data_IF_343894389812
#
_entry.id   IF_343894389812
#
_cell.length_a   1.000
_cell.length_b   1.000
_cell.length_c   1.000
_cell.angle_alpha   90.00
_cell.angle_beta   90.00
_cell.angle_gamma   90.00
#
_symmetry.space_group_name_H-M   'P 1'
#
loop_
_entity.id
_entity.type
_entity.pdbx_description
1 polymer ?
#
# COMPACT_ATOMS: atom_id res chain seq x y z
N UNK A 1 -10.45 -12.34 28.09
CA UNK A 1 -10.71 -11.90 26.74
C UNK A 1 -10.03 -9.98 26.47
N UNK A 2 -11.06 -9.53 26.59
CA UNK A 2 -10.64 -8.18 26.25
C UNK A 2 -9.39 -7.50 27.60
N UNK A 3 -9.48 -7.86 29.07
CA UNK A 3 -8.48 -7.46 29.84
C UNK A 3 -6.91 -7.58 29.31
N UNK A 4 -7.17 -8.76 29.02
CA UNK A 4 -5.57 -9.54 28.13
C UNK A 4 -5.37 -8.83 27.04
N UNK A 5 -6.44 -8.60 25.80
CA UNK A 5 -5.81 -7.66 24.80
C UNK A 5 -5.38 -6.32 25.19
N UNK A 6 -5.58 -5.85 26.60
CA UNK A 6 -5.05 -4.34 27.02
C UNK A 6 -3.87 -4.61 27.25
N UNK A 7 -3.31 -5.46 28.09
CA UNK A 7 -2.32 -5.99 28.48
C UNK A 7 -0.89 -6.50 28.31
N UNK A 8 -1.28 -7.03 27.29
CA UNK A 8 -0.68 -8.15 25.97
C UNK A 8 0.61 -6.76 25.07
N UNK A 9 1.46 -7.62 24.64
CA UNK A 9 2.24 -6.51 23.74
C UNK A 9 1.29 -6.60 22.64
N UNK A 10 1.79 -5.73 21.40
CA UNK A 10 0.97 -5.35 20.87
C UNK A 10 1.38 -6.81 19.41
N UNK A 11 0.33 -6.99 18.61
CA UNK A 11 0.36 -7.74 17.60
C UNK A 11 0.44 -9.65 18.18
N UNK A 12 0.73 -9.27 20.30
CA UNK A 12 1.51 -11.05 20.34
C UNK A 12 -0.24 -11.77 20.32
N UNK A 13 0.54 -12.69 19.91
CA UNK A 13 -0.28 -14.08 19.74
C UNK A 13 -0.74 -14.46 21.13
N UNK A 14 -1.89 -14.25 21.44
CA UNK A 14 -2.31 -14.63 22.72
C UNK A 14 -3.28 -15.78 22.41
N UNK A 15 -3.65 -16.82 23.57
CA UNK A 15 -4.38 -18.43 23.47
C UNK A 15 -5.93 -17.47 22.92
N UNK A 16 -6.57 -16.20 24.29
CA UNK A 16 -7.54 -15.69 23.84
C UNK A 16 -8.07 -15.48 21.96
N UNK A 17 -7.18 -14.94 21.24
CA UNK A 17 -7.69 -14.79 19.85
C UNK A 17 -8.40 -15.77 19.60
N UNK A 18 -8.09 -17.36 20.07
CA UNK A 18 -8.58 -18.59 19.47
C UNK A 18 -9.62 -18.69 20.13
N UNK A 19 -10.20 -18.14 20.80
CA UNK A 19 -11.68 -18.30 21.78
C UNK A 19 -12.48 -17.08 20.90
N UNK A 20 -11.63 -15.35 20.88
CA UNK A 20 -12.64 -14.75 20.06
C UNK A 20 -12.73 -15.06 19.07
N UNK A 21 -12.17 -16.00 18.06
CA UNK A 21 -12.97 -15.91 16.45
C UNK A 21 -14.21 -16.77 16.80
N UNK A 22 -14.69 -17.56 17.94
CA UNK A 22 -16.03 -18.37 17.71
C UNK A 22 -17.17 -17.50 18.04
N UNK A 23 -18.03 -17.66 16.83
CA UNK A 23 -19.54 -16.82 17.11
C UNK A 23 -20.00 -17.25 18.38
N UNK A 24 -19.96 -18.12 19.07
CA UNK A 24 -20.74 -17.48 20.48
C UNK A 24 -19.93 -16.61 21.17
N UNK A 25 -18.65 -16.58 21.28
CA UNK A 25 -18.15 -15.61 21.69
C UNK A 25 -17.96 -13.83 21.25
N UNK A 26 -17.93 -13.91 19.77
CA UNK A 26 -17.88 -12.45 19.29
C UNK A 26 -18.92 -11.80 19.48
N UNK A 27 -20.02 -12.55 19.19
CA UNK A 27 -21.24 -12.32 19.13
C UNK A 27 -22.22 -11.91 20.58
N UNK A 28 -21.40 -11.94 21.90
CA UNK A 28 -21.37 -11.71 23.11
C UNK A 28 -22.13 -10.54 23.36
N UNK A 29 -23.09 -10.20 23.89
CA UNK A 29 -23.27 -8.39 24.14
C UNK A 29 -22.14 -7.77 25.26
N UNK A 30 -21.52 -6.84 25.13
CA UNK A 30 -21.16 -6.29 25.64
C UNK A 30 -21.12 -4.70 26.09
N UNK A 31 -21.55 -4.64 27.33
CA UNK A 31 -21.85 -2.44 27.37
C UNK A 31 -22.02 -2.13 26.17
N UNK A 32 -24.05 -1.70 26.30
CA UNK A 32 -25.18 -0.93 25.69
C UNK A 32 -24.95 -1.99 24.69
N UNK A 33 -24.48 -1.60 23.29
CA UNK A 33 -25.27 -1.88 22.12
C UNK A 33 -23.87 -2.79 21.44
N UNK A 34 -22.61 -2.95 21.84
CA UNK A 34 -21.57 -3.28 21.35
C UNK A 34 -21.50 -5.16 21.66
N UNK A 35 -21.02 -5.81 20.75
CA UNK A 35 -20.59 -7.06 21.09
C UNK A 35 -18.73 -7.00 21.74
N UNK A 36 -18.37 -8.15 22.34
CA UNK A 36 -17.55 -8.32 22.46
C UNK A 36 -16.43 -8.39 21.25
N UNK A 37 -16.69 -8.63 20.14
CA UNK A 37 -15.62 -8.52 19.31
C UNK A 37 -15.41 -7.43 18.58
N UNK A 38 -16.55 -6.51 18.42
CA UNK A 38 -16.69 -5.17 17.82
C UNK A 38 -15.64 -4.36 18.96
N UNK A 39 -15.87 -4.99 20.32
CA UNK A 39 -14.81 -4.14 21.62
C UNK A 39 -13.35 -4.52 21.46
N UNK A 40 -13.49 -5.94 20.85
CA UNK A 40 -11.85 -6.71 20.87
C UNK A 40 -11.41 -5.58 19.51
N UNK A 41 -12.07 -5.46 18.62
CA UNK A 41 -11.14 -4.82 17.68
C UNK A 41 -10.85 -3.15 17.90
N UNK A 42 -12.14 -2.39 18.61
CA UNK A 42 -11.52 -1.40 18.91
C UNK A 42 -10.47 -1.15 19.74
N UNK A 43 -10.15 -1.83 20.73
CA UNK A 43 -9.04 -1.92 21.24
C UNK A 43 -7.59 -2.56 20.86
N UNK A 44 -7.80 -2.86 19.64
CA UNK A 44 -6.50 -3.81 18.98
C UNK A 44 -6.51 -2.33 17.90
N UNK A 45 -6.72 -2.02 17.26
CA UNK A 45 -7.18 -0.45 16.35
C UNK A 45 -6.58 0.49 17.30
N UNK A 46 -7.03 0.89 18.23
CA UNK A 46 -6.80 2.37 19.36
C UNK A 46 -4.83 2.13 19.75
N UNK A 47 -4.88 0.70 20.10
CA UNK A 47 -3.30 0.12 21.07
C UNK A 47 -2.66 0.71 20.22
N UNK A 48 -2.58 0.31 18.54
CA UNK A 48 -2.03 0.66 17.10
C UNK A 48 -1.67 1.80 16.94
N UNK A 49 -2.94 2.47 17.23
CA UNK A 49 -2.90 4.24 16.68
C UNK A 49 -1.94 4.45 17.57
N UNK A 50 -2.25 4.55 19.09
CA UNK A 50 -1.23 5.15 20.03
C UNK A 50 -0.05 4.95 20.21
N UNK A 51 0.20 4.11 19.37
CA UNK A 51 1.74 3.91 19.22
C UNK A 51 2.62 4.14 18.16
N UNK A 52 1.57 4.92 17.14
CA UNK A 52 2.02 5.30 16.08
C UNK A 52 2.44 3.80 14.65
N UNK A 53 1.75 3.15 15.50
CA UNK A 53 2.37 1.98 14.33
C UNK A 53 1.09 0.95 13.98
N UNK A 54 1.34 0.07 13.38
CA UNK A 54 0.79 -0.99 12.66
C UNK A 54 0.20 -2.10 13.98
N UNK A 55 -0.78 -2.65 14.08
CA UNK A 55 -1.33 -3.93 15.16
C UNK A 55 -0.32 -5.19 14.65
N UNK A 56 0.70 -5.03 14.18
CA UNK A 56 1.33 -6.53 13.77
C UNK A 56 0.60 -7.24 12.92
N UNK A 57 1.16 -8.36 12.46
CA UNK A 57 0.66 -9.37 11.54
C UNK A 57 -0.70 -10.16 11.72
N UNK A 58 -0.10 -10.87 13.35
CA UNK A 58 -1.18 -11.39 14.11
C UNK A 58 -2.78 -11.08 14.15
N UNK A 59 -2.41 -9.53 15.01
CA UNK A 59 -3.71 -8.77 15.25
C UNK A 59 -4.54 -8.35 13.94
N UNK A 60 -3.80 -8.04 12.55
CA UNK A 60 -4.27 -7.47 11.43
C UNK A 60 -5.18 -8.99 10.85
N UNK A 61 -4.44 -9.98 10.83
CA UNK A 61 -5.27 -11.05 10.21
C UNK A 61 -6.53 -11.67 11.15
N UNK A 62 -6.48 -11.40 13.02
CA UNK A 62 -7.27 -11.68 13.47
C UNK A 62 -8.65 -10.74 13.11
N UNK A 63 -8.30 -9.87 12.69
CA UNK A 63 -9.76 -8.39 12.76
C UNK A 63 -10.04 -8.84 11.52
N UNK A 64 -9.46 -9.24 9.71
CA UNK A 64 -9.72 -9.33 9.06
C UNK A 64 -10.40 -10.29 8.89
N UNK A 65 -10.23 -11.41 9.80
CA UNK A 65 -11.07 -12.98 10.30
C UNK A 65 -12.48 -12.51 10.78
N UNK A 66 -12.74 -11.52 11.12
CA UNK A 66 -13.77 -11.40 11.56
C UNK A 66 -14.17 -10.26 10.87
N UNK A 67 -13.83 -9.11 10.54
CA UNK A 67 -14.81 -8.16 9.71
C UNK A 67 -14.67 -8.47 8.31
N UNK A 68 -13.88 -9.27 8.02
CA UNK A 68 -13.21 -8.74 6.49
C UNK A 68 -12.64 -7.74 5.90
N UNK A 69 -12.07 -7.65 4.72
CA UNK A 69 -11.75 -6.80 4.13
C UNK A 69 -12.15 -5.12 4.27
N UNK A 70 -11.53 -3.89 4.72
CA UNK A 70 -12.47 -3.04 4.62
C UNK A 70 -12.58 -2.45 3.67
N UNK A 71 -12.01 -2.53 2.61
CA UNK A 71 -11.21 -1.79 1.10
C UNK A 71 -12.96 -1.66 0.33
N UNK A 72 -13.00 -3.28 0.31
CA UNK A 72 -14.85 -2.98 -0.77
C UNK A 72 -15.74 -2.63 -0.22
N UNK A 73 -15.89 -2.47 1.32
CA UNK A 73 -17.29 -2.14 2.03
C UNK A 73 -18.12 -1.08 1.55
N UNK A 74 -18.86 -1.93 1.06
CA UNK A 74 -20.35 -1.44 0.38
C UNK A 74 -21.22 -0.70 1.49
N UNK A 75 -21.37 0.27 1.80
CA UNK A 75 -22.12 1.39 2.68
C UNK A 75 -23.36 0.17 2.84
N UNK A 76 -23.89 -0.05 4.12
CA UNK A 76 -25.33 -0.66 4.01
C UNK A 76 -25.62 -2.36 3.92
N UNK A 77 -24.25 -2.73 3.51
CA UNK A 77 -24.50 -4.57 3.65
C UNK A 77 -24.34 -4.72 5.37
N UNK A 78 -24.81 -5.92 5.40
CA UNK A 78 -25.13 -6.98 6.98
C UNK A 78 -23.12 -6.54 7.26
N UNK A 79 -22.61 -7.10 6.58
CA UNK A 79 -21.21 -6.92 7.23
C UNK A 79 -20.88 -5.44 7.87
N UNK A 80 -21.04 -4.26 6.71
CA UNK A 80 -20.44 -3.23 6.42
C UNK A 80 -21.30 -2.52 8.25
N UNK A 81 -22.35 -3.02 8.21
CA UNK A 81 -23.48 -2.44 9.30
C UNK A 81 -22.96 -3.01 10.81
N UNK A 82 -22.41 -4.05 10.67
CA UNK A 82 -21.94 -4.81 12.12
C UNK A 82 -20.52 -4.61 12.62
N UNK A 83 -19.78 -4.66 11.47
CA UNK A 83 -19.00 -3.85 11.84
C UNK A 83 -17.83 -1.97 11.38
N UNK A 84 -17.86 -2.50 10.33
CA UNK A 84 -17.34 -0.94 10.19
C UNK A 84 -18.20 0.38 10.32
N UNK A 85 -19.53 0.57 10.52
CA UNK A 85 -20.10 1.37 10.65
C UNK A 85 -20.01 1.58 12.24
N UNK A 86 -19.39 0.29 12.76
CA UNK A 86 -19.46 0.70 14.44
C UNK A 86 -18.17 1.27 15.25
N UNK A 87 -17.13 1.10 13.98
CA UNK A 87 -15.39 1.43 14.67
C UNK A 87 -14.95 2.88 14.54
N UNK A 88 -16.21 3.91 13.77
CA UNK A 88 -16.12 5.02 13.05
C UNK A 88 -14.82 4.89 11.78
N UNK A 89 -14.67 6.08 11.26
CA UNK A 89 -14.09 6.01 9.56
C UNK A 89 -12.69 6.03 10.45
N UNK A 90 -12.33 6.69 10.80
CA UNK A 90 -10.70 7.04 11.44
C UNK A 90 -10.04 5.66 11.71
N UNK A 91 -10.64 4.15 12.28
CA UNK A 91 -10.67 3.32 12.47
C UNK A 91 -9.97 2.64 11.06
N UNK A 92 -11.38 2.45 10.49
CA UNK A 92 -11.81 2.05 9.18
C UNK A 92 -10.38 2.20 8.22
N UNK A 93 -10.20 3.70 7.87
CA UNK A 93 -9.00 4.59 7.65
C UNK A 93 -8.01 3.93 7.71
N UNK A 94 -7.10 3.90 9.63
CA UNK A 94 -5.86 3.08 9.70
C UNK A 94 -5.63 1.56 9.37
N UNK A 95 -6.98 1.15 9.33
CA UNK A 95 -6.89 -0.39 8.67
C UNK A 95 -6.80 -0.63 7.50
N UNK A 96 -7.19 0.12 6.31
CA UNK A 96 -7.09 0.47 4.93
C UNK A 96 -5.49 1.15 4.94
N UNK A 97 -5.02 1.71 5.08
CA UNK A 97 -3.57 2.29 5.61
C UNK A 97 -2.67 1.24 5.68
N UNK A 98 -2.87 0.28 6.94
CA UNK A 98 -1.86 -0.95 6.93
C UNK A 98 -2.27 -1.86 5.93
N UNK A 99 -3.23 -2.33 5.79
CA UNK A 99 -3.27 -3.28 4.03
C UNK A 99 -2.63 -2.37 3.30
N UNK A 100 -2.75 -1.23 2.76
CA UNK A 100 -1.88 -0.62 1.70
C UNK A 100 -0.42 -0.78 1.92
N UNK A 101 0.23 -1.07 3.04
CA UNK A 101 1.69 -1.18 3.51
C UNK A 101 1.89 -2.68 2.97
N UNK A 102 1.09 -3.32 3.36
CA UNK A 102 1.25 -5.20 3.64
C UNK A 102 0.87 -5.17 1.93
N UNK A 103 0.19 -4.86 1.31
CA UNK A 103 0.35 -4.93 -0.54
C UNK A 103 1.90 -4.29 -1.06
N UNK A 104 2.38 -3.02 -0.67
CA UNK A 104 3.38 -3.04 -0.92
C UNK A 104 4.35 -3.89 -0.78
N UNK A 105 4.27 -4.15 0.48
CA UNK A 105 5.55 -4.91 0.79
C UNK A 105 5.57 -6.57 0.02
N UNK A 106 4.07 -7.06 -0.29
CA UNK A 106 3.91 -8.13 -0.85
C UNK A 106 4.41 -8.03 -2.20
N UNK A 107 4.06 -6.93 -2.61
CA UNK A 107 4.47 -6.02 -4.37
C UNK A 107 6.23 -6.10 -4.14
N UNK A 108 7.01 -5.64 -3.49
CA UNK A 108 8.34 -5.88 -3.15
C UNK A 108 8.47 -6.98 -3.05
N UNK A 109 8.12 -8.11 -2.33
CA UNK A 109 8.44 -9.31 -2.90
C UNK A 109 8.41 -10.53 -3.32
N UNK A 110 7.33 -9.82 -4.49
CA UNK A 110 7.13 -10.49 -6.00
C UNK A 110 7.75 -9.87 -7.08
N UNK A 111 8.38 -8.56 -6.60
CA UNK A 111 9.42 -7.55 -7.14
C UNK A 111 10.63 -8.33 -7.20
N UNK A 112 10.95 -8.39 -6.03
CA UNK A 112 12.09 -9.08 -5.39
C UNK A 112 12.30 -10.94 -6.07
N UNK A 113 11.54 -11.64 -6.00
CA UNK A 113 11.41 -13.22 -6.39
C UNK A 113 11.50 -13.09 -7.90
N UNK A 114 10.98 -12.22 -8.76
CA UNK A 114 11.17 -11.91 -10.97
C UNK A 114 12.67 -11.61 -10.51
N UNK A 115 13.18 -10.59 -9.74
CA UNK A 115 14.47 -9.98 -9.70
C UNK A 115 15.77 -11.14 -9.74
N UNK A 116 15.39 -12.33 -8.47
CA UNK A 116 16.17 -12.82 -7.95
C UNK A 116 16.37 -14.13 -9.11
N UNK A 117 15.33 -14.65 -10.05
CA UNK A 117 15.30 -15.04 -11.39
C UNK A 117 15.79 -14.18 -12.80
N UNK A 118 16.09 -12.91 -12.31
CA UNK A 118 16.14 -12.17 -13.92
C UNK A 118 17.56 -11.89 -13.79
N UNK A 119 17.74 -11.12 -15.41
CA UNK A 119 19.16 -10.67 -15.71
C UNK A 119 19.53 -9.87 -14.31
N UNK A 120 21.02 -9.23 -14.08
CA UNK A 120 21.89 -8.80 -13.56
C UNK A 120 21.49 -7.45 -13.52
N UNK A 121 20.69 -6.51 -14.88
CA UNK A 121 20.46 -5.42 -14.80
C UNK A 121 18.92 -5.19 -14.13
N UNK A 122 17.95 -6.20 -14.49
CA UNK A 122 16.56 -6.08 -13.51
C UNK A 122 17.13 -6.41 -11.88
N UNK A 123 17.77 -6.48 -11.22
CA UNK A 123 18.70 -6.94 -9.98
C UNK A 123 18.92 -5.67 -9.41
N UNK A 124 19.73 -5.21 -10.78
CA UNK A 124 20.19 -3.27 -9.94
C UNK A 124 19.12 -2.76 -9.67
N UNK A 125 17.97 -2.85 -11.22
CA UNK A 125 16.54 -1.86 -10.65
C UNK A 125 15.82 -2.35 -9.36
N UNK A 126 16.10 -3.38 -8.86
CA UNK A 126 15.35 -3.62 -7.61
C UNK A 126 15.55 -2.89 -6.37
N UNK A 127 16.95 -2.38 -6.10
CA UNK A 127 17.49 -1.94 -4.90
C UNK A 127 16.63 -0.32 -4.91
N UNK A 128 16.67 0.28 -5.86
CA UNK A 128 16.56 2.20 -5.66
C UNK A 128 14.64 1.66 -5.48
N UNK A 129 13.95 1.23 -6.34
CA UNK A 129 12.66 0.89 -6.16
C UNK A 129 12.16 0.28 -4.88
N UNK A 130 12.95 -0.71 -4.05
CA UNK A 130 12.53 -1.05 -2.65
C UNK A 130 12.72 0.48 -1.97
N UNK A 131 13.97 0.83 -2.12
CA UNK A 131 14.03 1.89 -1.55
C UNK A 131 13.13 3.01 -1.48
N UNK A 132 12.41 3.53 -2.72
CA UNK A 132 11.74 4.45 -2.84
C UNK A 132 10.09 3.91 -2.32
N UNK A 133 9.55 2.71 -2.28
CA UNK A 133 8.50 2.63 -2.01
C UNK A 133 8.47 2.23 -0.56
N UNK A 134 9.65 2.19 0.31
CA UNK A 134 9.66 1.98 1.66
C UNK A 134 9.95 3.19 2.28
N UNK A 135 10.71 4.21 1.39
CA UNK A 135 10.52 5.59 2.04
C UNK A 135 8.87 6.40 1.82
N UNK A 136 8.24 5.67 0.54
CA UNK A 136 7.03 6.49 0.50
C UNK A 136 6.25 5.59 1.80
N UNK A 137 6.07 4.83 1.97
CA UNK A 137 5.82 4.23 3.70
C UNK A 137 6.04 5.34 4.53
N UNK A 138 7.11 6.04 4.88
CA UNK A 138 7.47 6.39 5.85
C UNK A 138 6.59 8.02 6.08
N UNK A 139 6.52 8.51 4.53
CA UNK A 139 6.18 9.96 4.43
C UNK A 139 4.17 9.50 5.05
N UNK A 140 3.38 8.55 5.18
CA UNK A 140 2.18 8.19 5.57
C UNK A 140 1.11 8.81 4.58
N UNK A 141 1.62 9.33 3.13
CA UNK A 141 0.76 9.26 2.11
C UNK A 141 -0.29 8.65 1.34
N UNK A 142 -0.06 7.50 1.88
CA UNK A 142 -0.88 6.47 1.16
C UNK A 142 -1.95 6.61 1.33
N UNK A 143 -3.22 6.31 1.22
CA UNK A 143 -4.62 6.52 0.91
C UNK A 143 -5.08 5.04 1.06
N UNK A 144 -4.51 4.64 0.17
CA UNK A 144 -4.42 2.79 -0.01
C UNK A 144 -3.80 2.35 -1.24
N UNK A 145 -3.71 1.23 -1.33
CA UNK A 145 -2.89 0.43 -2.09
C UNK A 145 -3.63 -0.93 -2.59
N UNK A 146 -3.59 -1.17 -3.90
CA UNK A 146 -4.34 -2.21 -4.71
C UNK A 146 -3.14 -3.62 -5.69
N UNK A 147 -3.31 -4.95 -5.52
CA UNK A 147 -2.11 -5.51 -6.00
C UNK A 147 -2.87 -6.04 -7.13
N UNK A 148 -2.26 -5.89 -8.25
CA UNK A 148 -2.58 -6.85 -9.35
C UNK A 148 -1.86 -7.78 -9.52
N UNK A 149 -2.12 -9.37 -10.13
CA UNK A 149 -1.01 -10.54 -9.90
C UNK A 149 -0.64 -11.17 -11.50
N UNK A 150 -0.04 -11.36 -12.02
CA UNK A 150 -0.15 -11.96 -13.06
C UNK A 150 -0.36 -13.48 -12.77
N UNK A 151 -0.38 -14.27 -13.79
CA UNK A 151 -0.37 -15.92 -13.20
C UNK A 151 0.52 -16.33 -12.13
N UNK A 152 1.92 -16.39 -12.33
CA UNK A 152 3.15 -16.63 -11.70
C UNK A 152 3.18 -16.10 -10.49
N UNK A 153 2.75 -14.66 -10.41
CA UNK A 153 2.78 -13.90 -9.23
C UNK A 153 1.49 -14.46 -8.16
N UNK A 154 0.79 -14.85 -8.75
CA UNK A 154 -0.28 -15.12 -7.73
C UNK A 154 -0.20 -17.21 -7.41
N UNK A 155 0.41 -17.65 -8.55
CA UNK A 155 0.89 -19.13 -8.00
C UNK A 155 1.97 -18.70 -6.62
N UNK A 156 2.77 -17.92 -6.39
CA UNK A 156 3.69 -17.87 -5.72
C UNK A 156 3.21 -17.21 -4.78
N UNK A 157 2.30 -15.98 -4.48
CA UNK A 157 1.96 -15.87 -3.20
C UNK A 157 0.51 -16.70 -2.83
N UNK A 158 0.11 -17.81 -3.63
CA UNK A 158 -0.39 -18.87 -2.65
C UNK A 158 0.24 -19.71 -2.42
N UNK A 159 1.28 -20.51 -2.57
CA UNK A 159 2.09 -21.70 -2.11
C UNK A 159 2.78 -21.13 -1.38
N UNK A 160 3.26 -19.84 -0.75
CA UNK A 160 4.21 -19.11 0.26
C UNK A 160 3.27 -18.70 1.40
N UNK A 161 1.99 -17.81 1.11
CA UNK A 161 1.16 -17.59 2.35
C UNK A 161 -0.15 -18.20 2.00
N UNK A 162 0.40 -19.55 2.15
CA UNK A 162 -1.55 -20.11 2.84
C UNK A 162 -2.72 -19.73 3.63
N UNK A 163 -1.61 -18.86 4.91
CA UNK A 163 -2.55 -18.97 6.26
C UNK A 163 -3.22 -17.60 5.98
N UNK A 164 -3.00 -16.56 5.34
CA UNK A 164 -2.59 -15.19 4.81
C UNK A 164 -3.83 -14.91 4.29
N UNK A 165 -4.65 -14.14 5.21
CA UNK A 165 -6.05 -13.42 4.43
C UNK A 165 -5.61 -12.08 3.52
N UNK A 166 -5.39 -12.32 2.10
CA UNK A 166 -4.97 -11.22 1.48
C UNK A 166 -5.95 -11.19 0.05
N UNK A 167 -5.98 -9.85 0.18
CA UNK A 167 -6.55 -9.19 -1.23
C UNK A 167 -6.34 -8.86 -2.23
N UNK A 168 -6.40 -9.33 -3.19
CA UNK A 168 -5.85 -8.45 -4.60
C UNK A 168 -6.26 -9.33 -6.15
N UNK A 169 -6.26 -8.60 -7.52
CA UNK A 169 -6.80 -8.95 -8.57
C UNK A 169 -5.73 -9.54 -9.03
N UNK A 170 -6.49 -10.14 -10.09
CA UNK A 170 -5.82 -10.87 -11.51
C UNK A 170 -6.09 -10.23 -12.30
N UNK A 171 -4.87 -10.39 -13.21
CA UNK A 171 -4.39 -10.61 -14.57
C UNK A 171 -4.68 -11.22 -15.68
N UNK A 172 -5.39 -11.14 -16.65
CA UNK A 172 -6.25 -12.41 -17.44
C UNK A 172 -4.68 -12.98 -18.43
N UNK A 173 -3.65 -11.90 -18.78
CA UNK A 173 -2.32 -12.33 -19.78
C UNK A 173 -1.30 -11.59 -19.38
N UNK A 174 -0.38 -11.67 -19.34
CA UNK A 174 1.00 -11.52 -19.49
C UNK A 174 2.08 -11.68 -17.98
N UNK A 175 3.05 -11.29 -17.94
CA UNK A 175 4.27 -11.28 -16.75
C UNK A 175 4.46 -10.77 -16.41
N UNK A 176 3.74 -9.04 -16.03
CA UNK A 176 3.51 -8.19 -14.90
C UNK A 176 3.11 -8.21 -14.10
N UNK A 177 3.44 -8.59 -12.90
CA UNK A 177 2.56 -8.04 -11.61
C UNK A 177 2.43 -6.31 -11.51
N UNK A 178 1.06 -5.76 -10.98
CA UNK A 178 1.05 -4.24 -10.61
C UNK A 178 0.51 -3.90 -9.33
N UNK A 179 1.02 -2.60 -8.91
CA UNK A 179 0.59 -1.89 -7.61
C UNK A 179 -0.30 -0.75 -7.84
N UNK A 180 -1.31 -0.97 -7.51
CA UNK A 180 -1.54 0.87 -7.51
C UNK A 180 -1.64 1.43 -6.11
N UNK A 181 -1.28 2.32 -6.06
CA UNK A 181 -1.56 3.79 -4.91
C UNK A 181 -2.54 4.59 -5.13
N UNK A 182 -2.63 5.25 -4.51
CA UNK A 182 -3.78 6.13 -3.69
C UNK A 182 -3.22 7.34 -2.93
N UNK A 183 -2.44 8.48 -3.21
CA UNK A 183 -1.51 8.86 -2.52
C UNK A 183 -2.68 10.33 -1.80
N UNK A 184 -3.65 10.21 -2.18
CA UNK A 184 -4.94 11.46 -2.22
C UNK A 184 -4.55 12.55 -3.13
N UNK A 185 -3.95 12.93 -3.58
CA UNK A 185 -3.67 14.48 -4.70
C UNK A 185 -3.38 13.46 -6.11
N UNK A 186 -2.78 12.50 -5.76
CA UNK A 186 -2.21 11.69 -7.05
C UNK A 186 -2.38 10.05 -7.21
N UNK A 187 -2.30 9.42 -8.09
CA UNK A 187 -2.68 8.23 -8.13
C UNK A 187 -1.61 7.87 -8.89
N UNK A 188 -1.21 6.69 -8.69
CA UNK A 188 0.46 6.01 -8.65
C UNK A 188 0.49 4.61 -9.38
N UNK A 189 0.73 4.07 -10.72
CA UNK A 189 0.50 2.82 -10.71
C UNK A 189 2.03 2.15 -11.08
N UNK A 190 2.84 1.25 -10.32
CA UNK A 190 4.11 0.47 -10.10
C UNK A 190 3.72 -0.46 -10.64
N UNK A 191 4.95 -1.38 -11.47
CA UNK A 191 4.63 -2.72 -12.70
C UNK A 191 6.00 -3.51 -11.87
N UNK A 192 6.12 -4.88 -11.88
CA UNK A 192 7.43 -5.71 -12.04
C UNK A 192 7.73 -5.67 -13.31
N UNK A 193 9.25 -6.15 -13.46
CA UNK A 193 9.87 -6.58 -15.06
C UNK A 193 10.30 -4.47 -15.32
N UNK A 194 10.12 -4.62 -16.62
CA UNK A 194 10.78 -2.92 -17.10
C UNK A 194 9.31 -2.58 -17.60
N UNK A 195 8.53 -2.71 -16.35
CA UNK A 195 7.02 -1.41 -16.14
C UNK A 195 7.34 -0.02 -15.96
N UNK A 196 7.04 0.81 -16.74
CA UNK A 196 6.98 2.21 -16.70
C UNK A 196 6.51 3.08 -14.82
N UNK A 197 6.45 3.53 -14.11
CA UNK A 197 5.78 4.55 -12.56
C UNK A 197 5.19 5.20 -14.00
N UNK A 198 3.57 4.99 -13.55
CA UNK A 198 2.78 5.86 -14.13
C UNK A 198 1.62 6.59 -13.40
N UNK A 199 1.47 8.26 -13.54
CA UNK A 199 1.20 9.41 -12.83
C UNK A 199 -0.36 9.55 -13.21
N UNK A 200 -1.24 9.77 -12.29
CA UNK A 200 -2.83 10.47 -12.40
C UNK A 200 -2.98 11.47 -11.83
N UNK A 201 -3.60 12.57 -11.95
CA UNK A 201 -3.81 13.19 -10.96
C UNK A 201 -5.40 12.96 -10.82
N UNK A 202 -6.18 12.37 -11.72
CA UNK A 202 -7.58 11.47 -11.54
C UNK A 202 -7.18 10.64 -12.28
N UNK A 203 -8.27 9.28 -11.39
CA UNK A 203 -8.38 8.11 -12.31
C UNK A 203 -9.57 8.58 -13.84
N UNK A 204 -9.13 8.04 -15.07
CA UNK A 204 -10.07 7.76 -15.69
C UNK A 204 -11.25 7.57 -15.41
N UNK A 205 -12.18 8.07 -16.14
CA UNK A 205 -13.73 7.65 -15.03
C UNK A 205 -14.64 6.43 -15.63
N UNK A 206 -13.77 5.56 -16.12
CA UNK A 206 -14.13 4.33 -16.50
C UNK A 206 -12.96 3.09 -15.89
N UNK A 207 -12.34 4.05 -15.28
CA UNK A 207 -11.17 3.24 -14.72
C UNK A 207 -11.87 2.54 -13.72
N UNK A 208 -11.32 0.81 -12.82
CA UNK A 208 -11.83 -0.01 -12.21
C UNK A 208 -10.58 -0.13 -11.22
N UNK A 209 -9.38 0.44 -11.16
CA UNK A 209 -8.32 0.33 -10.80
C UNK A 209 -8.68 0.29 -8.86
N UNK A 210 -9.33 1.53 -8.67
CA UNK A 210 -9.73 1.22 -7.09
C UNK A 210 -11.25 0.56 -6.67
N UNK A 211 -12.00 -0.01 -7.86
CA UNK A 211 -13.25 -0.93 -7.41
C UNK A 211 -13.00 -2.15 -6.87
N UNK A 212 -12.38 -2.56 -5.92
CA UNK A 212 -12.14 -3.96 -5.49
C UNK A 212 -13.27 -5.24 -5.66
N UNK A 213 -14.28 -4.71 -6.35
CA UNK A 213 -15.70 -5.71 -6.34
C UNK A 213 -15.01 -5.94 -8.27
N UNK A 214 -14.52 -5.47 -8.52
CA UNK A 214 -13.30 -6.09 -10.07
C UNK A 214 -12.50 -6.90 -9.58
N UNK A 215 -12.59 -8.59 -9.96
CA UNK A 215 -11.38 -9.17 -9.54
C UNK A 215 -10.14 -9.62 -11.12
N UNK A 216 -10.85 -9.48 -11.44
CA UNK A 216 -10.03 -9.88 -12.96
C UNK A 216 -9.79 -8.60 -14.17
N UNK A 217 -8.79 -8.43 -14.61
CA UNK A 217 -8.32 -7.23 -15.38
C UNK A 217 -7.41 -7.44 -16.32
N UNK A 218 -7.22 -7.30 -17.64
CA UNK A 218 -6.44 -6.99 -18.47
C UNK A 218 -5.47 -5.89 -18.61
N UNK A 219 -4.27 -6.45 -19.22
CA UNK A 219 -2.74 -5.39 -18.46
C UNK A 219 -3.25 -3.91 -19.26
N UNK A 220 -4.37 -3.37 -20.29
CA UNK A 220 -3.98 -2.47 -20.48
C UNK A 220 -5.14 -1.36 -20.05
N UNK A 221 -5.98 -2.24 -19.04
CA UNK A 221 -6.99 -1.66 -17.78
C UNK A 221 -6.16 -1.41 -16.96
N UNK A 222 -5.18 -1.61 -16.12
CA UNK A 222 -4.44 -1.63 -15.04
C UNK A 222 -3.61 -0.59 -15.40
N UNK A 223 -3.29 0.15 -16.40
CA UNK A 223 -2.15 1.17 -17.01
C UNK A 223 -2.81 1.67 -18.18
N UNK A 224 -3.86 2.80 -17.78
CA UNK A 224 -4.93 3.74 -19.07
C UNK A 224 -3.89 4.76 -19.24
N UNK A 225 -4.25 5.02 -20.16
CA UNK A 225 -3.22 6.35 -20.57
C UNK A 225 -2.86 7.56 -19.13
N UNK A 226 -1.97 7.52 -18.96
CA UNK A 226 -1.26 8.34 -18.01
C UNK A 226 -1.32 9.51 -18.26
N UNK A 227 -1.00 10.59 -17.23
CA UNK A 227 -0.19 12.11 -17.70
C UNK A 227 0.86 12.34 -17.59
N UNK A 228 1.96 11.24 -16.39
CA UNK A 228 2.83 11.18 -16.81
C UNK A 228 3.69 9.84 -17.09
N UNK A 229 4.72 9.26 -17.60
CA UNK A 229 4.84 8.07 -17.59
C UNK A 229 6.67 8.19 -17.28
N UNK A 230 7.06 7.35 -16.02
CA UNK A 230 8.49 7.44 -15.40
C UNK A 230 9.32 5.94 -15.96
N UNK A 231 10.15 6.23 -16.84
CA UNK A 231 10.60 4.41 -16.80
C UNK A 231 11.82 4.49 -16.06
N UNK A 232 12.35 3.11 -15.12
CA UNK A 232 13.01 2.99 -14.26
C UNK A 232 14.39 3.27 -15.36
N UNK A 233 14.81 4.10 -15.42
CA UNK A 233 16.77 4.69 -16.04
C UNK A 233 17.19 6.05 -15.31
N UNK A 234 18.21 5.73 -15.17
CA UNK A 234 19.14 6.61 -14.57
C UNK A 234 18.25 7.50 -13.87
N UNK A 235 18.08 9.30 -13.80
CA UNK A 235 17.54 9.71 -12.60
C UNK A 235 16.26 9.64 -11.96
N UNK A 236 15.41 8.06 -12.45
CA UNK A 236 14.17 8.27 -12.68
C UNK A 236 13.36 8.73 -11.69
N UNK A 237 13.85 8.46 -9.92
CA UNK A 237 13.37 8.44 -8.82
C UNK A 237 13.36 10.49 -8.58
N UNK A 238 14.47 10.92 -9.04
CA UNK A 238 14.57 12.34 -8.87
C UNK A 238 13.30 12.95 -9.89
N UNK A 239 13.11 12.39 -11.15
CA UNK A 239 12.02 12.68 -11.89
C UNK A 239 10.67 12.42 -11.22
N UNK A 240 10.12 11.16 -10.64
CA UNK A 240 8.80 10.73 -9.71
C UNK A 240 9.24 12.14 -8.54
N UNK A 241 10.12 12.35 -7.72
CA UNK A 241 9.98 13.21 -6.73
C UNK A 241 9.13 14.69 -6.91
N UNK A 242 10.03 15.14 -8.66
CA UNK A 242 9.97 16.47 -8.62
C UNK A 242 8.13 16.44 -9.21
N UNK A 243 7.65 15.23 -10.27
CA UNK A 243 6.23 15.28 -10.40
C UNK A 243 5.22 14.97 -9.23
N UNK A 244 5.47 14.48 -8.06
CA UNK A 244 4.94 14.46 -6.76
C UNK A 244 4.63 15.64 -6.20
N UNK A 245 5.78 16.24 -6.13
CA UNK A 245 5.60 17.90 -5.46
C UNK A 245 4.63 18.93 -7.01
N UNK A 246 4.82 18.69 -8.03
CA UNK A 246 3.79 19.01 -9.01
C UNK A 246 2.35 19.10 -8.93
N UNK A 247 1.97 17.45 -8.86
CA UNK A 247 1.09 17.46 -7.65
C UNK A 247 0.45 17.77 -6.64
N UNK A 248 1.19 18.41 -6.22
CA UNK A 248 1.57 19.30 -4.68
C UNK A 248 0.65 18.17 -3.54
N UNK A 249 1.89 17.26 -3.92
CA UNK A 249 2.03 16.52 -2.26
C UNK A 249 2.87 17.14 -1.51
N UNK A 250 3.06 16.86 -0.11
CA UNK A 250 3.71 17.55 0.89
C UNK A 250 4.94 16.38 0.82
N UNK A 251 6.13 16.47 -0.03
CA UNK A 251 7.29 15.78 0.25
C UNK A 251 8.52 16.35 -0.36
N UNK A 252 9.41 16.23 0.61
CA UNK A 252 10.82 16.93 0.09
C UNK A 252 11.53 15.16 -0.61
N UNK A 253 12.96 15.64 -0.87
CA UNK A 253 13.55 14.71 -1.80
C UNK A 253 14.02 13.60 -0.67
N UNK A 254 14.85 14.38 0.82
CA UNK A 254 15.27 13.49 1.78
C UNK A 254 14.39 12.05 2.34
N UNK A 255 12.87 12.92 2.41
CA UNK A 255 12.05 12.24 2.63
C UNK A 255 11.83 10.30 1.58
N UNK A 256 11.51 11.50 0.33
CA UNK A 256 11.62 9.70 -0.80
C UNK A 256 12.72 8.95 -1.24
N UNK A 257 13.89 9.71 -1.07
CA UNK A 257 15.62 9.30 -1.38
C UNK A 257 16.46 8.31 -0.42
N UNK A 258 17.37 8.16 -0.55
CA UNK A 258 18.26 7.66 -0.05
C UNK A 258 19.23 8.61 -0.26
N UNK A 259 20.05 8.83 1.56
CA UNK A 259 20.76 9.89 0.94
C UNK A 259 21.86 10.55 0.26
N UNK A 260 22.96 8.97 -0.33
CA UNK A 260 23.79 8.88 -1.23
C UNK A 260 23.12 9.14 -2.49
N UNK A 261 21.78 9.05 -2.74
CA UNK A 261 21.30 9.07 -4.31
C UNK A 261 20.72 10.00 -4.31
N UNK A 262 20.55 11.33 -3.30
CA UNK A 262 20.80 12.78 -3.51
C UNK A 262 21.34 13.51 -3.61
N UNK A 263 22.44 12.98 -3.18
CA UNK A 263 23.82 13.30 -2.79
C UNK A 263 24.59 13.46 -4.31
N UNK A 264 24.54 12.40 -5.12
CA UNK A 264 25.03 12.07 -5.54
C UNK A 264 24.54 12.98 -7.04
N UNK A 265 22.94 13.03 -7.05
CA UNK A 265 22.36 13.88 -8.21
C UNK A 265 22.87 15.21 -7.84
N UNK A 266 23.24 16.08 -6.92
CA UNK A 266 23.16 17.37 -6.42
C UNK A 266 24.86 17.48 -6.73
N UNK A 267 25.98 16.60 -6.55
CA UNK A 267 26.69 16.59 -7.35
C UNK A 267 27.12 16.57 -8.78
N UNK A 268 26.24 15.89 -9.44
CA UNK A 268 26.44 15.97 -10.76
C UNK A 268 26.00 16.83 -12.04
N UNK A 269 24.94 17.36 -10.68
CA UNK A 269 24.01 18.29 -12.00
C UNK A 269 23.98 20.18 -10.99
N UNK A 270 24.67 19.62 -10.01
CA UNK A 270 25.06 21.52 -9.50
C UNK A 270 23.60 21.90 -8.72
N UNK A 271 22.91 21.68 -8.01
CA UNK A 271 21.96 21.73 -8.25
C UNK A 271 22.03 22.22 -6.04
N UNK A 272 22.07 23.57 -5.65
CA UNK A 272 22.03 24.39 -4.45
C UNK A 272 20.56 23.49 -3.26
N UNK A 273 20.85 24.26 -2.74
CA UNK A 273 19.61 23.92 -1.56
C UNK A 273 18.16 24.20 -2.16
N UNK A 274 17.41 22.90 -2.18
CA UNK A 274 15.93 23.24 -2.51
C UNK A 274 14.98 24.75 -2.01
N UNK A 275 15.06 25.54 -2.87
CA UNK A 275 14.33 26.65 -2.42
C UNK A 275 13.07 26.59 -3.53
N UNK A 276 11.83 26.41 -2.21
CA UNK A 276 10.40 25.62 -2.49
C UNK A 276 9.82 26.69 -3.69
N UNK A 277 10.87 28.08 -3.65
CA UNK A 277 10.22 28.92 -4.95
C UNK A 277 10.69 28.58 -6.39
N UNK A 278 11.93 27.64 -6.58
CA UNK A 278 12.18 28.04 -7.73
C UNK A 278 11.42 27.40 -9.31
N UNK A 279 11.06 28.16 -9.80
CA UNK A 279 10.17 28.27 -11.07
C UNK A 279 11.02 27.33 -11.82
N UNK A 280 9.44 26.60 -12.38
CA UNK A 280 9.32 25.76 -13.44
C UNK A 280 10.48 25.24 -14.53
N UNK A 281 10.68 26.55 -14.67
CA UNK A 281 11.00 27.35 -15.92
C UNK A 281 12.67 26.66 -16.75
N UNK A 282 13.63 25.91 -15.98
CA UNK A 282 14.76 25.52 -16.18
C UNK A 282 15.17 24.00 -15.77
N UNK A 283 13.99 23.70 -15.25
CA UNK A 283 14.25 21.94 -14.80
C UNK A 283 14.17 20.87 -15.53
N UNK A 284 13.72 20.58 -16.82
CA UNK A 284 13.80 20.10 -17.67
C UNK A 284 14.97 19.81 -18.79
N UNK A 285 16.07 21.12 -18.60
CA UNK A 285 17.01 20.69 -19.29
C UNK A 285 17.93 20.08 -18.95
N UNK A 286 17.81 19.35 -17.58
CA UNK A 286 18.66 18.19 -16.13
C UNK A 286 18.55 16.96 -16.80
N UNK A 287 17.35 16.81 -17.53
CA UNK A 287 16.60 15.13 -18.15
C UNK A 287 17.06 14.79 -19.19
N UNK A 288 17.50 15.52 -20.56
CA UNK A 288 17.30 14.78 -21.40
C UNK A 288 18.59 14.17 -21.63
N UNK A 289 19.89 13.41 -20.74
CA UNK A 289 20.68 12.96 -20.81
C UNK A 289 20.40 11.70 -20.67
#
# INVERSE_FOLDING_TARGET
YLNKLEQCLLGEAIPELAELVQPGIYNMRFAKELTVGQEAIRIMIDRALEKHSSPGETWLEFILKLTGDPRPAVEGTTNHRKWWSTLKEHRRQALIRWLAIDDIKLFLEILRDHADHASAEILRMFVPRKNFLEKLIETKLIQSARLFLSKEAHAYVRRKFTDRVLKYARIKSGEQSFIYLDLGKVHMVEGTHNASVRLYSKLPPKSRLADYRSEVFGANEIRPNSEDTIVHSGSWQIKLVFHLLQYGLDVSFEDLLVEDDWWEYRRKYGVGEFDSEVREENYWDYFDD
#
